data_IF_718638864860
#
_entry.id   IF_718638864860
#
_cell.length_a   1.000
_cell.length_b   1.000
_cell.length_c   1.000
_cell.angle_alpha   90.00
_cell.angle_beta   90.00
_cell.angle_gamma   90.00
#
_symmetry.space_group_name_H-M   'P 1'
#
loop_
_entity.id
_entity.type
_entity.pdbx_description
1 polymer ?
#
# COMPACT_ATOMS: atom_id res chain seq x y z
N UNK A 1 -14.65 27.30 2.37
CA UNK A 1 -14.85 26.36 2.87
C UNK A 1 -15.11 24.80 2.05
N UNK A 2 -13.75 23.68 2.31
CA UNK A 2 -13.46 23.33 1.25
C UNK A 2 -15.27 22.15 1.49
N UNK A 3 -15.53 21.32 0.70
CA UNK A 3 -16.50 20.65 0.47
C UNK A 3 -16.26 19.13 1.65
N UNK A 4 -16.58 18.95 2.04
CA UNK A 4 -16.41 17.88 3.08
C UNK A 4 -16.81 16.21 2.42
N UNK A 5 -17.26 16.45 1.11
CA UNK A 5 -17.55 15.22 0.91
C UNK A 5 -16.53 14.43 0.18
N UNK A 6 -15.48 14.15 0.88
CA UNK A 6 -14.33 12.90 -0.06
C UNK A 6 -15.74 11.56 -0.62
N UNK A 7 -15.75 11.84 -1.64
CA UNK A 7 -16.39 10.48 -2.73
C UNK A 7 -14.98 9.39 -2.94
N UNK A 8 -15.44 8.10 -2.44
CA UNK A 8 -14.54 7.13 -2.24
C UNK A 8 -15.05 6.35 -3.20
N UNK A 9 -14.12 6.35 -3.77
CA UNK A 9 -14.13 4.99 -4.84
C UNK A 9 -13.91 3.62 -4.40
N UNK A 10 -15.14 3.06 -3.79
CA UNK A 10 -14.95 1.50 -3.56
C UNK A 10 -15.10 0.80 -4.77
N UNK A 11 -14.21 -0.84 -4.72
CA UNK A 11 -14.52 -1.62 -5.70
C UNK A 11 -14.24 -3.03 -5.08
N UNK A 12 -15.23 -3.96 -5.46
CA UNK A 12 -15.52 -5.33 -5.54
C UNK A 12 -14.50 -6.23 -5.79
N UNK A 13 -13.61 -5.47 -6.62
CA UNK A 13 -11.86 -6.35 -7.38
C UNK A 13 -10.96 -6.60 -6.58
N UNK A 14 -11.51 -6.49 -5.42
CA UNK A 14 -10.47 -6.78 -3.75
C UNK A 14 -11.06 -8.20 -3.26
N UNK A 15 -11.07 -9.55 -4.00
CA UNK A 15 -11.90 -10.32 -3.24
C UNK A 15 -11.34 -10.83 -1.91
N UNK A 16 -11.79 -10.14 -1.04
CA UNK A 16 -12.11 -10.21 0.37
C UNK A 16 -12.61 -11.54 0.79
N UNK A 17 -11.70 -12.48 1.74
CA UNK A 17 -12.00 -13.64 2.19
C UNK A 17 -11.65 -13.41 3.82
N UNK A 18 -12.63 -13.93 4.43
CA UNK A 18 -13.74 -13.92 5.47
C UNK A 18 -13.45 -15.30 6.85
N UNK A 19 -12.38 -14.91 6.83
CA UNK A 19 -12.44 -16.49 7.91
C UNK A 19 -12.99 -16.97 8.98
N UNK A 20 -13.93 -15.65 9.26
CA UNK A 20 -15.05 -16.17 10.31
C UNK A 20 -16.38 -16.81 9.53
N UNK A 21 -16.65 -16.63 8.29
CA UNK A 21 -17.23 -17.28 7.66
C UNK A 21 -17.02 -19.14 6.86
N UNK A 22 -15.65 -19.39 7.23
CA UNK A 22 -14.87 -20.26 6.86
C UNK A 22 -13.98 -20.49 5.62
N UNK A 23 -14.19 -19.25 4.98
CA UNK A 23 -12.89 -18.66 4.17
C UNK A 23 -11.58 -19.23 4.41
N UNK A 24 -11.00 -19.64 3.58
CA UNK A 24 -9.22 -20.29 3.93
C UNK A 24 -8.31 -18.96 4.42
N UNK A 25 -7.89 -18.90 5.22
CA UNK A 25 -6.75 -18.34 5.85
C UNK A 25 -6.00 -17.84 4.91
N UNK A 26 -4.98 -16.81 5.35
CA UNK A 26 -3.77 -17.05 4.87
C UNK A 26 -2.35 -17.38 5.80
N UNK A 27 -1.19 -17.88 5.23
CA UNK A 27 -0.46 -18.43 6.21
C UNK A 27 -0.24 -16.91 7.33
N UNK A 28 -0.41 -17.51 8.65
CA UNK A 28 0.44 -16.60 9.36
C UNK A 28 1.38 -15.52 9.20
N UNK A 29 1.64 -14.44 9.35
CA UNK A 29 2.34 -13.56 9.16
C UNK A 29 2.87 -13.05 7.57
N UNK A 30 2.20 -13.50 6.29
CA UNK A 30 2.02 -13.32 5.45
C UNK A 30 1.22 -11.71 5.25
N UNK A 31 2.14 -11.01 4.57
CA UNK A 31 1.74 -9.74 4.44
C UNK A 31 0.46 -9.47 3.24
N UNK A 32 -0.66 -9.32 3.47
CA UNK A 32 -1.68 -9.09 3.01
C UNK A 32 -2.54 -7.68 3.00
N UNK A 33 -3.47 -7.10 1.96
CA UNK A 33 -4.35 -6.56 2.42
C UNK A 33 -5.53 -7.18 3.53
N UNK A 34 -5.72 -6.23 4.53
CA UNK A 34 -6.46 -6.55 6.02
C UNK A 34 -7.56 -5.22 6.09
N UNK A 35 -8.74 -6.28 6.07
CA UNK A 35 -10.50 -5.42 6.58
C UNK A 35 -10.32 -5.06 7.46
N UNK A 36 -10.18 -4.47 8.65
CA UNK A 36 -10.36 -3.97 10.42
C UNK A 36 -11.70 -4.06 10.48
N UNK A 37 -12.11 -3.95 11.78
CA UNK A 37 -13.47 -3.71 11.90
C UNK A 37 -13.89 -2.27 12.00
N UNK A 38 -13.08 -1.42 11.78
CA UNK A 38 -13.36 -0.32 11.36
C UNK A 38 -13.67 0.04 10.48
N UNK A 39 -13.48 -0.57 9.58
CA UNK A 39 -13.83 -0.22 7.75
C UNK A 39 -12.41 -0.13 7.52
N UNK A 40 -11.39 -0.02 7.81
CA UNK A 40 -10.10 0.97 7.57
C UNK A 40 -9.48 -0.69 6.91
N UNK A 41 -9.05 -0.35 5.40
CA UNK A 41 -8.36 -1.05 4.37
C UNK A 41 -6.26 -1.11 5.02
N UNK A 42 -5.82 -1.64 5.43
CA UNK A 42 -4.53 -1.54 5.74
C UNK A 42 -4.08 -2.88 4.65
N UNK A 43 -2.20 -2.26 4.62
CA UNK A 43 -1.30 -3.99 4.08
C UNK A 43 -0.53 -4.18 5.20
N UNK A 44 -0.84 -4.78 5.77
CA UNK A 44 0.25 -5.22 7.05
C UNK A 44 0.22 -6.79 7.10
N UNK A 45 1.45 -7.76 8.14
CA UNK A 45 0.90 -9.38 8.63
C UNK A 45 -0.32 -9.42 8.89
N UNK A 46 -0.88 -10.76 8.65
CA UNK A 46 -1.94 -11.59 8.92
C UNK A 46 -1.85 -11.72 10.71
N UNK A 47 -2.54 -11.86 11.35
CA UNK A 47 -2.95 -11.98 12.87
C UNK A 47 -3.63 -12.66 12.97
N UNK A 48 -4.19 -14.24 13.46
CA UNK A 48 -5.22 -14.42 13.64
C UNK A 48 -6.00 -13.51 14.72
N UNK A 49 -6.29 -12.23 14.74
CA UNK A 49 -6.79 -11.39 15.78
C UNK A 49 -7.97 -11.11 15.32
N UNK A 50 -8.87 -11.23 16.63
CA UNK A 50 -10.82 -10.24 16.37
C UNK A 50 -10.60 -9.25 15.59
N UNK A 51 -9.82 -8.75 15.72
CA UNK A 51 -9.88 -7.11 15.08
C UNK A 51 -9.85 -7.18 13.30
N UNK A 52 -9.23 -8.21 13.39
CA UNK A 52 -9.11 -8.52 11.51
C UNK A 52 -10.42 -9.01 10.73
N UNK A 53 -10.89 -8.78 10.15
CA UNK A 53 -12.34 -9.17 9.56
C UNK A 53 -12.09 -9.95 8.24
N UNK A 54 -11.26 -9.53 7.52
CA UNK A 54 -11.47 -10.01 6.51
C UNK A 54 -9.79 -9.04 5.69
N UNK A 55 -9.21 -10.39 5.10
CA UNK A 55 -8.11 -10.17 3.64
C UNK A 55 -8.38 -10.56 2.48
N UNK A 56 -7.14 -9.73 1.53
CA UNK A 56 -7.02 -9.60 0.59
C UNK A 56 -5.76 -9.94 0.10
N UNK A 57 -5.40 -10.53 -1.46
CA UNK A 57 -3.81 -10.53 -1.68
C UNK A 57 -3.77 -9.14 -2.27
N UNK A 58 -2.54 -9.03 -1.93
CA UNK A 58 -1.62 -7.46 -2.21
C UNK A 58 -1.91 -7.24 -3.97
N UNK A 59 -2.27 -6.50 -4.39
CA UNK A 59 -1.97 -6.18 -6.31
C UNK A 59 -0.67 -6.20 -6.51
N UNK A 60 -0.76 -7.29 -7.61
CA UNK A 60 0.82 -7.43 -8.20
C UNK A 60 0.97 -6.33 -8.90
N UNK A 61 2.15 -5.36 -8.33
CA UNK A 61 2.82 -4.52 -8.94
C UNK A 61 3.19 -4.85 -10.62
N UNK A 62 2.42 -3.65 -11.25
CA UNK A 62 2.64 -3.89 -13.10
C UNK A 62 3.64 -2.95 -13.62
N UNK A 63 4.86 -3.32 -13.63
CA UNK A 63 6.56 -2.94 -14.02
C UNK A 63 5.79 -2.08 -15.97
N UNK A 64 5.11 -3.37 -16.19
CA UNK A 64 4.97 -2.24 -17.84
C UNK A 64 4.16 -1.31 -18.18
N UNK A 65 2.80 -1.28 -16.71
CA UNK A 65 2.32 0.19 -17.14
C UNK A 65 3.26 1.06 -16.81
N UNK A 66 3.91 0.91 -15.19
CA UNK A 66 4.71 1.81 -15.12
C UNK A 66 5.56 2.38 -15.67
N UNK A 67 6.87 1.56 -16.75
CA UNK A 67 7.27 1.72 -17.69
C UNK A 67 6.73 2.97 -18.73
N UNK A 68 5.44 2.47 -18.90
CA UNK A 68 4.63 3.48 -19.84
C UNK A 68 4.25 4.90 -19.46
N UNK A 69 3.80 4.67 -18.19
CA UNK A 69 3.98 6.02 -17.22
C UNK A 69 4.93 6.69 -17.36
N UNK A 70 6.46 6.34 -16.93
CA UNK A 70 7.16 6.72 -16.54
C UNK A 70 7.94 7.22 -18.39
N UNK A 71 7.62 6.60 -19.39
CA UNK A 71 7.88 7.40 -20.74
C UNK A 71 6.91 8.68 -21.11
N UNK A 72 5.91 8.56 -20.91
CA UNK A 72 4.65 9.27 -21.07
C UNK A 72 4.91 10.88 -20.19
N UNK A 73 5.53 10.50 -19.08
CA UNK A 73 5.67 11.98 -18.37
C UNK A 73 7.21 12.06 -17.74
N UNK A 74 7.87 12.98 -18.14
CA UNK A 74 9.42 12.91 -18.65
C UNK A 74 9.91 14.05 -17.61
N UNK A 75 8.98 14.18 -16.16
CA UNK A 75 9.62 14.94 -15.46
C UNK A 75 8.39 14.16 -14.08
N UNK A 76 9.42 13.98 -13.42
CA UNK A 76 9.11 13.27 -11.99
C UNK A 76 9.68 12.40 -10.52
N UNK A 77 10.43 11.74 -11.77
CA UNK A 77 11.56 10.63 -10.78
C UNK A 77 12.50 11.42 -9.93
N UNK A 78 12.88 12.27 -9.71
CA UNK A 78 13.71 13.12 -8.50
C UNK A 78 13.86 12.23 -7.50
N UNK A 79 14.84 10.78 -7.46
CA UNK A 79 15.43 10.18 -6.75
C UNK A 79 15.87 11.35 -6.00
N UNK A 80 15.50 10.99 -4.58
CA UNK A 80 15.81 11.41 -3.03
C UNK A 80 17.50 11.57 -3.36
N UNK A 81 18.21 12.17 -4.32
CA UNK A 81 19.81 12.08 -4.03
C UNK A 81 20.31 12.37 -2.76
N UNK A 82 20.67 11.75 -1.84
CA UNK A 82 21.77 11.97 -1.03
C UNK A 82 22.49 13.46 -1.10
N UNK A 83 22.15 14.22 0.05
CA UNK A 83 22.92 15.54 0.01
C UNK A 83 24.36 15.32 -0.22
N UNK A 84 24.76 15.79 -0.85
CA UNK A 84 26.72 15.76 -1.61
C UNK A 84 27.59 15.86 0.36
N UNK A 85 28.29 15.12 0.28
CA UNK A 85 28.98 14.91 1.51
C UNK A 85 29.62 16.76 1.90
N UNK A 86 29.28 16.87 2.98
CA UNK A 86 30.31 18.31 3.18
C UNK A 86 31.64 18.11 3.11
N UNK A 87 31.97 18.90 2.25
CA UNK A 87 33.30 19.39 2.11
C UNK A 87 34.15 19.90 3.64
N UNK A 88 34.76 19.05 4.23
CA UNK A 88 35.35 19.29 5.69
C UNK A 88 36.32 20.81 5.11
N UNK A 89 35.61 22.26 5.78
CA UNK A 89 36.86 23.02 5.34
C UNK A 89 37.81 23.08 6.76
N UNK A 90 38.90 22.54 6.25
CA UNK A 90 40.31 22.80 7.37
C UNK A 90 40.64 24.48 7.21
N UNK A 91 39.92 24.89 8.32
CA UNK A 91 40.30 26.03 8.66
C UNK A 91 41.51 25.83 9.25
N UNK A 92 42.57 26.19 8.91
CA UNK A 92 44.37 26.70 9.26
C UNK A 92 44.57 27.41 9.70
#
# INVERSE_FOLDING_TARGET
>A
MIPNNATYISSDEAEYRYPALGDPKPTAGTKVLVLTKGGLCIATAWLDIPFFVAWAPVPKRNKTKESEIARSHPQGYQSHQSPPPRSHRDDG
#
